data_IF_867601629937
#
_entry.id   IF_867601629937
#
_cell.length_a   1.000
_cell.length_b   1.000
_cell.length_c   1.000
_cell.angle_alpha   90.00
_cell.angle_beta   90.00
_cell.angle_gamma   90.00
#
_symmetry.space_group_name_H-M   'P 1'
#
loop_
_entity.id
_entity.type
_entity.pdbx_description
1 polymer ?
#
# COMPACT_ATOMS: atom_id res chain seq x y z
N UNK A 1 22.93 -2.53 9.87
CA UNK A 1 23.80 -1.25 9.63
C UNK A 1 23.22 -0.08 8.54
N UNK A 2 22.73 -0.28 7.21
CA UNK A 2 22.24 0.38 6.65
C UNK A 2 20.98 1.22 7.29
N UNK A 3 19.98 0.77 8.13
CA UNK A 3 18.93 0.76 8.36
C UNK A 3 19.32 1.92 9.95
N UNK A 4 20.46 1.67 10.57
CA UNK A 4 21.11 2.10 11.64
C UNK A 4 21.29 3.42 11.20
N UNK A 5 22.40 2.92 10.43
CA UNK A 5 23.08 4.76 9.53
C UNK A 5 21.97 5.59 9.44
N UNK A 6 21.02 4.98 8.54
CA UNK A 6 19.84 6.36 8.09
C UNK A 6 18.79 6.77 9.36
N UNK A 7 19.01 6.24 10.28
CA UNK A 7 18.43 6.28 11.57
C UNK A 7 18.74 6.88 12.71
N UNK A 8 20.06 6.64 12.86
CA UNK A 8 20.90 7.35 13.55
C UNK A 8 22.11 8.14 13.62
N UNK A 9 22.35 8.97 14.02
CA UNK A 9 23.80 9.91 13.79
C UNK A 9 25.22 9.25 14.02
N UNK A 10 25.83 9.30 13.46
CA UNK A 10 27.37 9.21 14.66
C UNK A 10 27.49 8.93 15.82
N UNK A 11 26.55 10.54 16.76
CA UNK A 11 26.87 10.65 17.93
C UNK A 11 25.68 9.86 18.35
N UNK A 12 25.40 8.73 18.24
CA UNK A 12 24.02 7.69 19.06
C UNK A 12 22.58 8.74 18.96
N UNK A 13 22.64 9.92 18.59
CA UNK A 13 21.18 10.51 18.36
C UNK A 13 20.41 9.86 17.21
N UNK A 14 19.09 10.38 17.61
CA UNK A 14 17.88 10.02 16.48
C UNK A 14 17.56 10.62 15.39
N UNK A 15 18.20 10.22 13.94
CA UNK A 15 17.43 11.02 13.00
C UNK A 15 16.56 11.26 12.78
N UNK A 16 15.42 9.95 12.57
CA UNK A 16 14.18 9.92 13.00
C UNK A 16 13.32 9.28 13.98
N UNK A 17 12.94 9.73 14.80
CA UNK A 17 11.18 8.96 15.03
C UNK A 17 10.70 8.00 14.84
N UNK A 18 10.56 8.25 13.60
CA UNK A 18 9.25 7.28 13.00
C UNK A 18 10.18 6.83 11.17
N UNK A 19 10.21 5.39 11.09
CA UNK A 19 10.34 5.04 9.99
C UNK A 19 9.37 4.61 9.22
N UNK A 20 8.67 4.82 7.49
CA UNK A 20 7.74 3.62 6.88
C UNK A 20 8.86 3.55 5.92
N UNK A 21 8.75 2.11 5.40
CA UNK A 21 9.06 1.57 4.46
C UNK A 21 8.31 0.36 3.68
N UNK A 22 8.46 0.10 2.26
CA UNK A 22 7.48 -0.78 1.66
C UNK A 22 9.08 -2.01 1.01
N UNK A 23 8.54 -2.85 1.27
CA UNK A 23 9.44 -4.33 1.40
C UNK A 23 9.18 -4.82 -0.30
N UNK A 24 9.23 -4.93 -1.08
CA UNK A 24 8.73 -5.51 -2.22
C UNK A 24 9.06 -6.91 -2.36
N UNK A 25 8.29 -7.71 -2.51
CA UNK A 25 8.52 -9.03 -2.28
C UNK A 25 7.64 -9.74 -3.29
N UNK A 26 8.05 -10.69 -4.54
CA UNK A 26 7.38 -11.95 -5.38
C UNK A 26 8.35 -12.39 -6.07
N UNK A 27 7.98 -13.85 -6.14
CA UNK A 27 8.81 -14.89 -7.15
C UNK A 27 8.92 -14.11 -8.25
N UNK A 28 8.74 -13.28 -8.63
CA UNK A 28 9.15 -12.45 -10.50
C UNK A 28 10.53 -11.76 -10.13
N UNK A 29 10.89 -11.87 -9.19
CA UNK A 29 12.23 -10.88 -8.77
C UNK A 29 13.73 -11.98 -9.10
N UNK A 30 14.10 -11.09 -9.70
CA UNK A 30 15.76 -11.89 -9.99
C UNK A 30 16.30 -11.70 -8.69
N UNK A 31 17.16 -12.99 -8.54
CA UNK A 31 17.49 -13.29 -7.50
C UNK A 31 18.74 -12.39 -7.53
N UNK A 32 19.62 -11.99 -6.21
CA UNK A 32 20.72 -10.98 -5.62
C UNK A 32 21.81 -11.88 -5.94
N UNK A 33 22.88 -11.56 -6.14
CA UNK A 33 24.28 -12.89 -6.07
C UNK A 33 24.30 -13.67 -5.16
N UNK A 34 23.80 -13.67 -3.82
CA UNK A 34 23.27 -14.60 -2.92
C UNK A 34 22.35 -15.21 -2.49
N UNK A 35 21.25 -14.88 -3.49
CA UNK A 35 20.02 -15.13 -3.14
C UNK A 35 19.58 -15.85 -4.33
N UNK A 36 19.18 -17.32 -4.19
CA UNK A 36 18.78 -17.86 -5.39
C UNK A 36 17.25 -17.31 -5.81
N UNK A 37 16.88 -17.52 -6.97
CA UNK A 37 15.71 -17.14 -7.58
C UNK A 37 14.54 -17.92 -7.02
N UNK A 38 13.57 -17.63 -6.39
CA UNK A 38 12.68 -17.95 -5.64
C UNK A 38 11.78 -18.92 -7.08
N UNK A 39 11.52 -19.92 -6.33
CA UNK A 39 10.32 -21.01 -7.33
C UNK A 39 8.84 -20.74 -6.63
N UNK A 40 8.88 -20.42 -5.48
CA UNK A 40 7.07 -20.01 -5.03
C UNK A 40 7.12 -18.66 -4.48
N UNK A 41 6.21 -18.30 -3.97
CA UNK A 41 6.02 -17.10 -2.92
C UNK A 41 6.55 -17.54 -1.82
N UNK A 42 6.45 -18.74 -1.19
CA UNK A 42 6.86 -19.35 0.50
C UNK A 42 8.33 -19.24 0.40
N UNK A 43 8.87 -19.91 -0.84
CA UNK A 43 10.48 -19.30 -0.66
C UNK A 43 11.28 -17.97 -0.03
N UNK A 44 10.10 -16.84 -0.59
CA UNK A 44 10.41 -15.71 0.43
C UNK A 44 10.20 -15.33 1.65
N UNK A 45 9.38 -16.10 2.55
CA UNK A 45 9.08 -16.11 3.49
C UNK A 45 10.24 -15.68 5.01
N UNK A 46 11.42 -16.19 4.70
CA UNK A 46 12.56 -16.19 5.46
C UNK A 46 12.81 -14.32 5.16
N UNK A 47 12.78 -14.05 4.34
CA UNK A 47 13.27 -13.07 3.49
C UNK A 47 12.17 -11.91 4.39
N UNK A 48 10.90 -12.16 4.12
CA UNK A 48 9.73 -10.95 4.80
C UNK A 48 10.24 -11.18 6.46
N UNK A 49 10.02 -12.00 6.70
CA UNK A 49 10.24 -12.58 8.48
C UNK A 49 11.54 -11.44 8.46
N UNK A 50 12.59 -11.39 7.86
CA UNK A 50 13.94 -11.14 8.45
C UNK A 50 14.10 -9.67 8.10
N UNK A 51 13.02 -9.23 7.07
CA UNK A 51 12.75 -7.61 7.22
C UNK A 51 12.27 -7.15 7.90
N UNK A 52 11.12 -7.42 8.53
CA UNK A 52 10.13 -7.17 9.78
C UNK A 52 10.99 -7.31 11.01
N UNK A 53 12.34 -8.53 11.26
CA UNK A 53 13.12 -8.43 12.07
C UNK A 53 13.96 -7.35 12.09
N UNK A 54 14.53 -6.76 11.41
CA UNK A 54 15.20 -5.38 11.38
C UNK A 54 14.77 -4.10 11.90
N UNK A 55 13.66 -3.96 11.54
CA UNK A 55 12.81 -2.80 11.77
C UNK A 55 12.49 -3.30 13.49
N UNK A 56 12.06 -4.38 13.83
CA UNK A 56 11.75 -4.33 15.70
C UNK A 56 13.12 -4.04 16.11
N UNK A 57 14.44 -4.92 15.47
CA UNK A 57 15.58 -4.22 16.15
C UNK A 57 15.77 -2.97 16.08
N UNK A 58 15.48 -2.74 15.36
CA UNK A 58 16.07 -0.99 15.42
C UNK A 58 15.14 -0.29 16.57
N UNK A 59 13.55 -0.55 16.33
CA UNK A 59 12.67 -0.06 17.41
C UNK A 59 13.01 -0.36 19.06
N UNK A 60 13.42 -1.67 19.48
CA UNK A 60 14.29 -2.04 20.23
C UNK A 60 15.51 -1.38 20.49
N UNK A 61 16.49 -1.29 19.97
CA UNK A 61 17.53 -1.13 20.26
C UNK A 61 17.62 0.74 20.21
N UNK A 62 16.83 1.29 19.51
CA UNK A 62 17.43 2.80 19.51
C UNK A 62 15.79 3.29 19.76
N UNK A 63 14.46 3.02 19.87
CA UNK A 63 13.26 3.44 19.91
C UNK A 63 12.80 4.15 18.83
N UNK A 64 13.40 3.37 17.50
CA UNK A 64 12.89 4.01 16.23
C UNK A 64 11.52 3.36 15.82
N UNK A 65 10.16 4.01 15.77
CA UNK A 65 9.10 3.57 15.34
C UNK A 65 9.25 3.09 13.93
N UNK A 66 8.22 2.04 13.90
CA UNK A 66 8.28 1.86 12.00
C UNK A 66 6.93 1.13 11.66
N UNK A 67 6.84 1.96 10.74
CA UNK A 67 4.79 0.96 9.57
C UNK A 67 5.95 0.51 8.54
N UNK A 68 5.46 -0.59 8.08
CA UNK A 68 5.78 -1.67 7.00
C UNK A 68 4.82 -1.77 6.38
N UNK A 69 5.21 -1.95 4.92
CA UNK A 69 4.49 -2.21 3.77
C UNK A 69 4.36 -3.49 2.82
N UNK A 70 4.24 -4.63 2.55
CA UNK A 70 4.48 -5.36 1.64
C UNK A 70 3.72 -4.99 0.45
N UNK A 71 4.67 -4.73 -0.78
CA UNK A 71 4.33 -4.45 -1.63
C UNK A 71 4.39 -6.73 -2.63
N UNK A 72 3.38 -6.38 -3.46
CA UNK A 72 3.72 -7.65 -4.56
C UNK A 72 3.56 -7.80 -5.55
N UNK A 73 4.11 -7.79 -7.03
CA UNK A 73 3.42 -8.05 -8.46
C UNK A 73 2.24 -9.39 -8.16
N UNK A 74 1.79 -9.22 -8.88
CA UNK A 74 0.54 -10.30 -9.04
C UNK A 74 0.75 -10.97 -10.59
N UNK A 75 0.93 -12.10 -11.26
CA UNK A 75 0.69 -12.19 -12.65
C UNK A 75 -0.24 -14.12 -12.52
N UNK A 76 -0.61 -14.43 -13.47
CA UNK A 76 -1.37 -15.42 -13.38
C UNK A 76 -0.26 -16.77 -12.74
N UNK A 77 1.07 -16.40 -12.41
CA UNK A 77 1.79 -17.44 -12.49
C UNK A 77 1.64 -17.73 -10.84
N UNK A 78 1.84 -16.32 -9.78
CA UNK A 78 1.72 -16.51 -8.44
C UNK A 78 0.48 -16.38 -7.97
N UNK A 79 -1.16 -15.96 -8.59
CA UNK A 79 -2.07 -15.45 -8.78
C UNK A 79 -2.81 -16.25 -6.90
N UNK A 80 -2.60 -18.04 -7.39
CA UNK A 80 -2.94 -19.02 -7.03
C UNK A 80 -1.69 -19.02 -5.06
N UNK A 81 -0.94 -18.62 -5.02
CA UNK A 81 0.01 -18.15 -3.61
C UNK A 81 -1.08 -17.07 -2.99
N UNK A 82 -1.32 -16.16 -3.50
CA UNK A 82 -1.74 -15.23 -2.59
C UNK A 82 -2.48 -15.46 -1.50
N UNK A 83 -3.21 -16.16 -1.26
CA UNK A 83 -3.74 -16.53 -0.02
C UNK A 83 -2.53 -16.98 1.24
N UNK A 84 -1.95 -17.70 0.36
CA UNK A 84 -0.98 -18.64 1.67
C UNK A 84 0.09 -16.88 2.18
N UNK A 85 0.21 -15.77 1.12
CA UNK A 85 1.36 -14.95 1.55
C UNK A 85 0.87 -13.99 2.34
N UNK A 86 -0.68 -13.58 1.90
CA UNK A 86 -2.00 -13.05 3.50
C UNK A 86 -1.77 -13.53 4.63
N UNK A 87 -2.18 -15.11 4.88
CA UNK A 87 -2.01 -15.98 5.95
C UNK A 87 -0.53 -16.11 6.66
N UNK A 88 1.01 -16.11 5.80
CA UNK A 88 2.02 -15.83 6.49
C UNK A 88 2.25 -14.77 6.48
N UNK A 89 1.94 -13.57 6.22
CA UNK A 89 2.27 -12.23 6.63
C UNK A 89 1.18 -11.74 7.54
N UNK A 90 -0.09 -12.03 7.87
CA UNK A 90 -0.69 -11.56 8.70
C UNK A 90 -0.02 -12.18 9.74
N UNK A 91 0.65 -13.25 10.08
CA UNK A 91 1.73 -13.14 11.95
C UNK A 91 2.83 -12.56 11.77
N UNK A 92 3.53 -11.66 10.77
CA UNK A 92 4.48 -10.41 10.30
C UNK A 92 3.82 -9.04 10.76
N UNK A 93 4.97 -7.88 11.48
CA UNK A 93 4.60 -6.89 11.86
C UNK A 93 4.05 -5.51 10.14
N UNK A 94 3.45 -6.48 9.75
CA UNK A 94 3.05 -5.91 8.15
C UNK A 94 1.97 -4.72 8.97
N UNK A 95 2.11 -3.40 8.42
CA UNK A 95 0.64 -2.65 8.44
C UNK A 95 0.06 -2.40 7.38
N UNK A 96 0.16 -2.82 6.29
CA UNK A 96 0.19 -2.60 4.85
C UNK A 96 0.35 -4.34 4.39
N UNK A 97 -0.66 -4.45 3.07
CA UNK A 97 -0.30 -5.47 2.08
C UNK A 97 -0.66 -5.14 0.95
N UNK A 98 -0.04 -4.19 -0.30
CA UNK A 98 -0.25 -4.04 -1.30
C UNK A 98 -0.41 -4.70 -2.68
N UNK A 99 -1.18 -5.49 -3.36
CA UNK A 99 -0.73 -6.47 -4.54
C UNK A 99 -1.65 -5.85 -5.43
N UNK A 100 -0.68 -5.35 -6.37
CA UNK A 100 -0.47 -4.83 -7.86
C UNK A 100 -0.65 -6.06 -9.28
N UNK A 101 -1.69 -6.23 -9.68
CA UNK A 101 -1.17 -6.80 -11.09
C UNK A 101 -0.73 -6.48 -11.52
N UNK A 102 0.08 -7.31 -12.31
CA UNK A 102 0.88 -7.13 -13.49
C UNK A 102 0.71 -6.02 -14.68
N UNK A 103 1.18 -5.11 -14.94
CA UNK A 103 0.61 -4.35 -16.00
C UNK A 103 1.86 -4.16 -16.93
N UNK A 104 1.55 -3.51 -18.12
CA UNK A 104 2.47 -3.65 -18.86
C UNK A 104 3.42 -1.84 -19.34
N UNK A 105 3.80 -1.90 -17.72
CA UNK A 105 4.77 -0.62 -17.46
C UNK A 105 6.31 -0.99 -17.97
N UNK A 106 7.39 -0.21 -17.66
CA UNK A 106 8.73 -0.36 -17.44
C UNK A 106 9.29 -1.29 -18.75
N UNK A 107 10.17 -2.01 -18.91
CA UNK A 107 10.62 -2.67 -20.09
C UNK A 107 9.94 -3.40 -20.83
N UNK A 108 9.78 -3.48 -21.84
CA UNK A 108 8.76 -4.12 -22.70
C UNK A 108 9.35 -5.57 -23.18
N UNK A 109 10.95 -5.97 -22.64
CA UNK A 109 10.84 -7.34 -23.02
C UNK A 109 10.59 -8.31 -21.28
N UNK A 110 9.62 -7.56 -20.89
CA UNK A 110 9.28 -8.22 -19.53
C UNK A 110 8.01 -8.53 -19.46
N UNK A 111 7.01 -8.26 -20.90
CA UNK A 111 5.88 -8.10 -20.70
C UNK A 111 5.35 -9.34 -20.81
N UNK A 112 4.47 -10.23 -20.69
CA UNK A 112 3.74 -11.38 -20.94
C UNK A 112 1.89 -11.44 -21.84
N UNK A 113 1.25 -11.78 -22.61
CA UNK A 113 0.11 -11.64 -23.20
C UNK A 113 -0.59 -12.03 -21.86
N UNK A 114 -0.36 -13.16 -21.17
CA UNK A 114 -1.11 -14.07 -20.14
C UNK A 114 -0.96 -12.78 -18.81
N UNK A 115 -0.72 -11.13 -18.62
CA UNK A 115 -0.68 -10.29 -17.54
C UNK A 115 -1.94 -10.28 -17.34
N UNK A 116 -2.53 -9.74 -18.80
CA UNK A 116 -3.85 -9.29 -18.55
C UNK A 116 -4.90 -10.52 -18.15
N UNK A 117 -4.26 -11.92 -17.90
CA UNK A 117 -5.72 -12.38 -17.20
C UNK A 117 -5.61 -12.35 -15.56
N UNK A 118 -4.82 -11.06 -14.87
CA UNK A 118 -5.61 -10.94 -13.36
C UNK A 118 -5.75 -9.66 -13.65
N UNK A 119 -6.62 -9.67 -12.64
CA UNK A 119 -7.83 -8.48 -12.42
C UNK A 119 -7.94 -8.25 -11.08
N UNK A 120 -8.15 -6.40 -10.72
CA UNK A 120 -8.94 -5.94 -9.20
C UNK A 120 -9.12 -7.73 -8.78
N UNK A 121 -10.58 -8.28 -8.85
CA UNK A 121 -11.34 -8.92 -8.68
C UNK A 121 -11.03 -10.17 -8.26
N UNK A 122 -10.13 -10.44 -9.30
CA UNK A 122 -9.30 -11.99 -8.90
C UNK A 122 -8.51 -12.19 -7.97
N UNK A 123 -7.51 -11.04 -7.46
CA UNK A 123 -6.40 -10.74 -6.31
C UNK A 123 -7.16 -10.60 -5.20
N UNK A 124 -8.40 -9.75 -5.47
CA UNK A 124 -9.21 -9.59 -4.00
C UNK A 124 -9.72 -10.65 -3.58
N UNK A 125 -9.88 -11.34 -4.23
CA UNK A 125 -10.84 -13.26 -4.00
C UNK A 125 -9.90 -13.41 -3.42
N UNK A 126 -8.38 -13.66 -3.46
CA UNK A 126 -7.47 -14.58 -3.39
C UNK A 126 -7.11 -14.08 -1.69
N UNK A 127 -7.15 -12.69 -1.62
CA UNK A 127 -6.85 -11.84 -0.55
C UNK A 127 -8.14 -12.31 0.53
N UNK A 128 -9.39 -11.93 0.10
CA UNK A 128 -10.59 -12.81 1.07
C UNK A 128 -10.31 -14.34 1.62
N UNK A 129 -9.70 -15.21 0.56
CA UNK A 129 -9.60 -16.81 0.80
C UNK A 129 -8.49 -16.86 1.97
N UNK A 130 -7.41 -15.81 1.99
CA UNK A 130 -6.24 -15.65 2.66
C UNK A 130 -6.56 -15.01 4.14
N UNK A 131 -7.13 -14.36 4.29
CA UNK A 131 -8.03 -13.71 5.40
C UNK A 131 -9.11 -14.87 5.95
N UNK A 132 -9.66 -15.60 5.56
CA UNK A 132 -11.06 -16.89 6.02
C UNK A 132 -12.20 -15.88 5.98
N UNK A 133 -12.34 -14.27 5.16
CA UNK A 133 -13.89 -13.58 5.40
C UNK A 133 -13.83 -12.79 4.36
N UNK A 134 -15.04 -12.02 3.86
CA UNK A 134 -15.15 -10.97 3.47
C UNK A 134 -14.71 -10.16 3.09
N UNK A 135 -14.48 -9.06 2.45
CA UNK A 135 -13.26 -7.76 2.96
C UNK A 135 -14.46 -6.87 2.15
N UNK A 136 -14.45 -6.16 3.17
CA UNK A 136 -15.52 -4.86 2.45
C UNK A 136 -14.72 -3.58 1.86
N UNK A 137 -14.78 -3.28 0.33
CA UNK A 137 -14.12 -2.00 0.15
C UNK A 137 -14.68 -1.10 -0.18
N UNK A 138 -16.24 -1.13 -0.19
CA UNK A 138 -16.67 0.23 -1.12
C UNK A 138 -16.95 1.28 0.19
N UNK A 139 -16.51 0.84 1.40
CA UNK A 139 -16.96 1.90 2.30
C UNK A 139 -16.18 3.14 2.36
N UNK A 140 -15.08 2.54 2.28
CA UNK A 140 -13.72 4.02 2.13
C UNK A 140 -13.13 3.83 0.44
N UNK A 141 -13.18 4.70 -0.74
CA UNK A 141 -12.88 4.95 -1.80
C UNK A 141 -12.04 5.63 -2.30
N UNK A 142 -11.06 5.64 -2.35
CA UNK A 142 -9.77 6.68 -2.76
C UNK A 142 -9.15 6.70 -4.15
N UNK A 143 -9.62 7.86 -5.23
CA UNK A 143 -9.41 8.12 -6.36
C UNK A 143 -9.88 7.00 -7.22
N UNK A 144 -9.83 6.63 -8.05
CA UNK A 144 -10.72 5.72 -9.33
C UNK A 144 -10.70 4.27 -8.91
N UNK A 145 -12.00 3.62 -8.66
CA UNK A 145 -12.59 2.14 -8.63
C UNK A 145 -11.81 0.99 -9.41
N UNK A 146 -11.71 1.22 -10.70
CA UNK A 146 -11.12 0.47 -11.49
C UNK A 146 -9.02 0.72 -11.45
N UNK A 147 -8.83 1.48 -10.13
CA UNK A 147 -7.50 1.51 -10.14
C UNK A 147 -6.87 1.01 -9.20
N UNK A 148 -7.79 1.18 -7.88
CA UNK A 148 -7.77 0.99 -6.59
C UNK A 148 -8.70 0.39 -5.96
N UNK A 149 -8.26 -0.54 -4.86
CA UNK A 149 -9.46 -1.18 -3.72
C UNK A 149 -8.87 -0.85 -2.77
N UNK A 150 -9.12 -0.45 -1.25
CA UNK A 150 -8.44 -0.63 0.11
C UNK A 150 -9.71 -0.95 0.71
N UNK A 151 -9.38 -1.72 1.99
CA UNK A 151 -9.94 -1.98 3.16
C UNK A 151 -9.06 -2.27 4.36
N UNK A 152 -9.19 -1.03 5.42
CA UNK A 152 -8.53 -1.16 7.03
C UNK A 152 -9.13 -1.68 7.68
N UNK A 153 -8.45 -2.92 8.21
CA UNK A 153 -8.56 -3.85 9.22
C UNK A 153 -7.70 -3.85 10.65
N UNK A 154 -8.33 -4.78 11.38
CA UNK A 154 -7.69 -4.58 12.94
C UNK A 154 -7.30 -6.44 12.83
N UNK A 155 -6.28 -6.65 13.10
CA UNK A 155 -5.80 -8.19 12.91
C UNK A 155 -5.93 -8.27 14.88
N UNK A 156 -5.87 -9.25 15.38
CA UNK A 156 -5.95 -9.66 16.80
C UNK A 156 -6.07 -11.16 16.78
N UNK A 157 -5.51 -11.86 17.73
CA UNK A 157 -4.93 -12.65 18.14
C UNK A 157 -5.10 -13.97 16.36
N UNK A 158 -4.38 -13.07 14.71
CA UNK A 158 -4.46 -13.70 14.02
C UNK A 158 -5.81 -13.68 13.32
N UNK A 159 -6.80 -13.06 13.66
CA UNK A 159 -8.31 -13.09 13.04
C UNK A 159 -7.94 -11.48 12.66
N UNK A 160 -8.37 -11.39 11.53
CA UNK A 160 -8.36 -10.12 10.75
C UNK A 160 -9.78 -9.49 10.90
N UNK A 161 -10.49 -8.33 11.44
CA UNK A 161 -11.53 -7.61 10.75
C UNK A 161 -11.58 -6.38 10.72
N UNK A 162 -12.43 -6.46 9.73
CA UNK A 162 -12.22 -4.77 9.25
C UNK A 162 -13.05 -3.99 10.05
N UNK A 163 -12.34 -2.66 9.90
CA UNK A 163 -13.07 -0.99 10.93
C UNK A 163 -14.20 -1.15 10.77
N UNK A 164 -14.70 -1.00 8.91
CA UNK A 164 -16.25 -0.58 8.76
C UNK A 164 -16.80 -2.03 8.08
N UNK A 165 -17.87 -1.81 8.38
CA UNK A 165 -18.71 -2.70 7.19
C UNK A 165 -19.88 -2.28 6.39
N UNK A 166 -19.50 -2.44 5.08
CA UNK A 166 -20.12 -1.70 4.09
C UNK A 166 -20.97 -2.05 3.35
N UNK A 167 -21.99 -3.27 4.40
CA UNK A 167 -23.61 -3.22 4.72
C UNK A 167 -23.92 -2.85 5.70
N UNK A 168 -23.44 -2.67 6.54
CA UNK A 168 -23.70 -1.23 7.90
C UNK A 168 -24.05 -0.22 7.88
N UNK A 169 -25.25 0.46 7.68
CA UNK A 169 -25.13 1.90 7.38
C UNK A 169 -25.47 2.59 8.46
N UNK A 170 -24.93 2.05 9.79
CA UNK A 170 -24.78 2.92 10.67
C UNK A 170 -22.76 3.06 10.69
N UNK A 171 -22.40 1.47 10.22
CA UNK A 171 -20.61 2.31 9.87
C UNK A 171 -20.05 3.41 9.09
N UNK A 172 -21.63 3.22 7.87
CA UNK A 172 -21.30 4.68 6.82
C UNK A 172 -21.58 5.88 7.59
N UNK A 173 -22.54 5.74 8.10
CA UNK A 173 -22.72 7.05 8.55
C UNK A 173 -21.34 7.40 9.82
N UNK A 174 -21.34 6.28 10.74
CA UNK A 174 -20.07 6.56 11.55
C UNK A 174 -18.77 7.31 10.50
N UNK A 175 -19.02 6.73 9.79
CA UNK A 175 -17.66 6.85 8.52
C UNK A 175 -17.95 8.29 8.33
N UNK A 176 -19.18 9.03 7.58
CA UNK A 176 -18.88 10.05 7.04
C UNK A 176 -19.02 11.04 8.24
N UNK A 177 -19.28 10.63 9.09
CA UNK A 177 -19.02 12.34 10.57
C UNK A 177 -17.99 12.22 10.98
N UNK A 178 -16.91 10.66 10.93
CA UNK A 178 -15.41 10.97 11.24
C UNK A 178 -14.93 11.85 9.98
N UNK A 179 -15.06 11.61 8.92
CA UNK A 179 -14.50 12.29 7.44
C UNK A 179 -14.94 13.99 7.43
N UNK A 180 -15.92 14.02 7.77
CA UNK A 180 -16.80 15.42 7.72
C UNK A 180 -16.18 16.40 9.20
N UNK A 181 -15.62 15.55 10.48
CA UNK A 181 -15.65 16.02 11.63
C UNK A 181 -13.91 16.25 11.64
N UNK A 182 -13.13 15.03 11.27
CA UNK A 182 -11.83 14.82 11.37
C UNK A 182 -11.03 15.11 9.70
N UNK A 183 -11.75 15.12 8.70
CA UNK A 183 -11.13 15.74 6.86
C UNK A 183 -10.06 16.73 7.35
N UNK A 184 -8.97 16.13 7.06
CA UNK A 184 -8.01 17.20 6.82
C UNK A 184 -6.78 17.30 8.27
N UNK A 185 -7.18 16.42 9.26
CA UNK A 185 -6.10 16.85 10.09
C UNK A 185 -5.49 15.62 9.93
N UNK A 186 -4.32 16.39 10.18
CA UNK A 186 -3.01 15.54 10.70
C UNK A 186 -2.25 15.16 11.28
N UNK A 187 -2.67 13.21 11.65
CA UNK A 187 -2.45 12.63 12.63
C UNK A 187 -1.14 12.20 12.90
N UNK A 188 -0.06 12.52 11.83
CA UNK A 188 1.08 12.10 12.00
C UNK A 188 1.79 12.93 13.14
N UNK A 189 1.48 13.98 13.96
CA UNK A 189 2.34 15.35 14.37
C UNK A 189 2.52 14.52 15.66
N UNK A 190 3.23 15.74 16.36
CA UNK A 190 3.18 15.05 17.94
C UNK A 190 1.90 14.60 18.38
N UNK A 191 1.97 13.14 19.18
CA UNK A 191 0.99 12.73 19.88
C UNK A 191 -0.23 14.23 20.69
N UNK A 192 0.78 14.81 21.44
CA UNK A 192 0.30 15.76 22.19
C UNK A 192 -0.46 17.17 21.34
N UNK A 193 0.01 17.53 20.35
CA UNK A 193 -0.71 18.46 19.36
C UNK A 193 -1.67 17.84 18.99
N UNK A 194 -1.87 16.03 18.54
CA UNK A 194 -2.72 15.72 17.71
C UNK A 194 -3.91 15.69 18.65
N UNK A 195 -3.91 15.15 20.09
CA UNK A 195 -4.53 15.41 21.36
C UNK A 195 -5.57 16.58 21.80
N UNK A 196 -4.58 17.48 21.55
CA UNK A 196 -5.26 18.81 21.93
C UNK A 196 -6.39 19.37 20.54
N UNK A 197 -6.08 18.90 19.87
CA UNK A 197 -6.23 19.14 18.36
C UNK A 197 -7.97 18.37 18.06
N UNK A 198 -7.47 17.29 18.30
CA UNK A 198 -9.15 16.19 19.06
C UNK A 198 -9.82 16.87 19.71
N UNK A 199 -9.56 16.96 21.55
CA UNK A 199 -10.38 17.89 22.11
C UNK A 199 -10.77 18.92 21.44
N UNK A 200 -9.88 19.71 20.80
CA UNK A 200 -11.22 20.72 20.51
C UNK A 200 -12.19 20.45 19.36
N UNK A 201 -11.93 19.54 19.06
CA UNK A 201 -12.93 19.32 17.49
C UNK A 201 -13.88 18.06 18.57
N UNK A 202 -14.01 17.41 19.24
CA UNK A 202 -15.12 16.62 20.19
C UNK A 202 -15.50 18.20 20.85
N UNK A 203 -14.81 18.72 21.70
CA UNK A 203 -15.23 20.26 22.28
C UNK A 203 -16.41 20.85 21.10
N UNK A 204 -16.12 20.94 20.56
CA UNK A 204 -17.23 22.07 19.26
C UNK A 204 -17.96 21.14 18.28
N UNK A 205 -17.97 19.89 18.20
CA UNK A 205 -18.48 18.91 17.61
C UNK A 205 -19.10 17.20 18.40
N UNK A 206 -19.98 17.37 19.75
CA UNK A 206 -20.10 16.56 20.58
C UNK A 206 -20.99 15.48 19.92
N UNK A 207 -21.44 15.91 18.97
CA UNK A 207 -21.82 14.99 18.29
C UNK A 207 -21.60 13.03 17.74
N UNK A 208 -19.89 13.74 17.53
CA UNK A 208 -19.01 12.54 17.22
C UNK A 208 -18.99 11.14 17.57
N UNK A 209 -19.02 11.93 19.46
CA UNK A 209 -18.68 10.99 20.80
C UNK A 209 -19.75 9.77 20.75
N UNK A 210 -20.96 9.64 21.01
CA UNK A 210 -21.89 8.97 20.87
C UNK A 210 -21.53 7.96 19.12
N UNK A 211 -21.89 8.51 18.05
CA UNK A 211 -21.40 7.46 16.89
C UNK A 211 -19.89 7.25 17.13
N UNK A 212 -18.62 7.30 17.63
CA UNK A 212 -18.02 6.48 18.01
C UNK A 212 -17.77 5.39 18.84
N UNK A 213 -18.60 5.66 19.91
CA UNK A 213 -18.72 4.82 21.00
C UNK A 213 -19.50 3.40 20.05
N UNK A 214 -21.03 3.72 19.70
CA UNK A 214 -21.72 2.87 19.08
C UNK A 214 -20.83 2.47 17.34
N UNK A 215 -20.18 2.96 16.92
CA UNK A 215 -19.02 1.86 16.06
C UNK A 215 -17.98 1.15 16.53
N UNK A 216 -17.24 1.60 17.87
CA UNK A 216 -16.58 0.94 18.73
C UNK A 216 -17.01 -0.36 19.27
N UNK A 217 -18.38 -0.15 19.76
CA UNK A 217 -19.05 -1.40 20.17
C UNK A 217 -19.50 -2.14 19.35
N UNK A 218 -19.82 -2.13 17.93
CA UNK A 218 -19.99 -2.79 16.47
C UNK A 218 -18.39 -3.53 16.20
N UNK A 219 -17.84 -2.58 16.00
CA UNK A 219 -16.19 -3.27 15.93
C UNK A 219 -16.02 -4.28 17.26
N UNK A 220 -16.15 -4.53 18.21
CA UNK A 220 -15.91 -5.19 19.33
C UNK A 220 -16.79 -6.50 19.38
N UNK A 221 -17.77 -6.21 19.21
CA UNK A 221 -18.60 -7.66 18.29
C UNK A 221 -17.93 -8.30 17.79
N UNK A 222 -17.75 -7.15 16.14
CA UNK A 222 -17.05 -8.36 15.12
C UNK A 222 -16.24 -9.18 15.47
N UNK A 223 -14.96 -8.55 15.83
CA UNK A 223 -13.61 -8.72 16.74
C UNK A 223 -13.34 -9.30 17.33
N UNK A 224 -14.02 -9.28 18.38
CA UNK A 224 -14.47 -10.15 19.93
C UNK A 224 -13.63 -9.14 20.70
N UNK A 225 -14.19 -8.83 21.68
CA UNK A 225 -13.51 -7.80 23.24
C UNK A 225 -12.48 -8.30 23.56
N UNK A 226 -12.21 -9.65 23.90
CA UNK A 226 -11.12 -10.30 24.46
C UNK A 226 -9.91 -10.05 23.37
N UNK A 227 -10.16 -10.48 22.18
CA UNK A 227 -9.12 -10.22 21.23
C UNK A 227 -8.55 -9.31 21.15
N UNK A 228 -9.31 -7.64 21.30
CA UNK A 228 -9.24 -6.51 20.87
C UNK A 228 -8.19 -6.00 22.16
N UNK A 229 -8.48 -6.63 23.45
CA UNK A 229 -8.26 -6.04 24.69
C UNK A 229 -6.87 -7.26 25.06
N UNK A 230 -6.74 -8.16 24.57
CA UNK A 230 -5.73 -8.90 25.40
C UNK A 230 -5.10 -9.59 24.03
N UNK A 231 -5.28 -9.54 22.73
CA UNK A 231 -4.68 -9.99 21.60
C UNK A 231 -3.95 -9.30 20.97
N UNK A 232 -3.04 -8.16 21.72
CA UNK A 232 -1.96 -7.33 20.49
C UNK A 232 -2.42 -6.80 19.38
N UNK A 233 -4.02 -5.92 19.21
CA UNK A 233 -4.48 -5.59 18.35
C UNK A 233 -3.52 -4.87 17.59
N UNK A 234 -3.46 -4.50 15.75
CA UNK A 234 -2.90 -3.53 15.04
C UNK A 234 -3.42 -3.55 13.99
N UNK A 235 -3.51 -2.56 13.40
CA UNK A 235 -3.77 -2.30 12.07
C UNK A 235 -2.83 -3.19 10.99
N UNK A 236 -3.84 -3.41 9.78
CA UNK A 236 -3.16 -4.43 8.60
C UNK A 236 -4.45 -3.74 7.60
N UNK A 237 -3.65 -3.12 7.00
CA UNK A 237 -4.80 -2.79 5.82
C UNK A 237 -4.09 -3.35 4.60
N UNK A 238 -5.66 -4.08 3.71
CA UNK A 238 -5.28 -4.60 2.56
C UNK A 238 -5.61 -3.60 1.25
N UNK A 239 -4.71 -3.32 0.46
CA UNK A 239 -5.03 -2.69 -0.71
C UNK A 239 -4.59 -3.65 -2.15
N UNK A 240 -5.54 -2.96 -3.13
CA UNK A 240 -5.11 -3.60 -4.63
C UNK A 240 -5.06 -2.33 -5.50
N UNK A 241 -3.72 -2.27 -6.03
CA UNK A 241 -3.53 -1.40 -7.28
C UNK A 241 -3.37 -2.07 -8.35
N UNK A 242 -4.22 -1.53 -9.58
CA UNK A 242 -4.30 -1.99 -10.88
C UNK A 242 -3.44 -0.31 -11.66
N UNK A 243 -2.01 -0.90 -12.26
CA UNK A 243 -1.70 -0.17 -12.94
C UNK A 243 -1.97 -0.02 -14.62
N UNK A 244 -1.91 1.35 -15.42
CA UNK A 244 -2.29 1.19 -16.32
C UNK A 244 -0.81 0.96 -17.56
N UNK A 245 -1.56 0.13 -18.88
CA UNK A 245 -0.60 0.11 -19.38
C UNK A 245 0.18 1.48 -20.23
N UNK A 246 1.58 1.37 -20.31
CA UNK A 246 2.17 2.51 -20.68
C UNK A 246 1.63 2.61 -22.10
N UNK A 247 1.07 1.85 -22.71
CA UNK A 247 0.23 2.38 -24.74
C UNK A 247 -0.84 3.48 -24.19
N UNK A 248 -1.52 2.82 -22.92
CA UNK A 248 -2.53 4.27 -23.05
C UNK A 248 -2.70 5.26 -22.06
N UNK A 249 -1.39 4.88 -20.56
CA UNK A 249 -0.85 6.35 -20.59
C UNK A 249 -0.01 7.20 -21.01
N UNK A 250 0.81 6.60 -21.46
CA UNK A 250 1.36 7.94 -22.50
C UNK A 250 0.74 8.88 -23.54
N UNK A 251 0.10 8.78 -23.94
CA UNK A 251 -0.71 9.74 -25.18
C UNK A 251 -1.75 10.27 -24.21
N UNK A 252 -2.33 9.46 -23.11
CA UNK A 252 -3.26 10.02 -22.30
C UNK A 252 -2.56 11.32 -21.70
N UNK A 253 -1.58 11.46 -21.08
CA UNK A 253 -0.49 11.86 -20.24
C UNK A 253 -0.42 13.17 -21.34
N UNK A 254 0.25 13.07 -22.44
CA UNK A 254 0.62 14.09 -23.63
C UNK A 254 -1.03 15.03 -23.77
N UNK A 255 -1.55 14.57 -23.89
CA UNK A 255 -3.21 15.09 -24.49
C UNK A 255 -3.72 16.31 -22.83
N UNK A 256 -3.15 15.31 -21.67
CA UNK A 256 -3.29 16.24 -20.89
C UNK A 256 -2.29 17.60 -20.31
N UNK A 257 -0.63 17.39 -20.59
CA UNK A 257 -0.45 18.16 -20.89
C UNK A 257 -0.73 19.64 -21.86
N UNK A 258 -0.92 18.99 -22.73
CA UNK A 258 -1.71 19.94 -23.75
C UNK A 258 -2.80 20.54 -23.03
N UNK A 259 -3.56 20.52 -22.31
CA UNK A 259 -5.08 20.37 -21.70
C UNK A 259 -6.06 19.72 -23.09
N UNK A 260 -5.71 19.14 -23.82
CA UNK A 260 -7.11 18.48 -24.56
C UNK A 260 -7.71 17.32 -24.31
N UNK A 261 -8.85 17.00 -24.34
CA UNK A 261 -9.33 15.80 -24.19
C UNK A 261 -9.30 14.99 -25.69
N UNK A 262 -8.70 13.43 -24.68
CA UNK A 262 -8.72 12.27 -26.03
C UNK A 262 -9.94 12.39 -26.73
N UNK A 263 -9.83 12.02 -27.97
CA UNK A 263 -11.34 11.31 -28.70
C UNK A 263 -11.44 10.14 -29.16
N UNK A 264 -9.96 9.74 -28.46
CA UNK A 264 -10.32 7.87 -28.12
C UNK A 264 -10.53 7.71 -27.33
N UNK A 265 -11.83 6.81 -27.13
CA UNK A 265 -12.48 6.31 -25.77
C UNK A 265 -11.48 5.78 -24.90
N UNK A 266 -10.85 4.98 -24.66
CA UNK A 266 -9.24 4.18 -24.30
C UNK A 266 -8.43 5.02 -23.57
N UNK A 267 -8.05 6.15 -24.30
CA UNK A 267 -7.51 7.13 -23.82
C UNK A 267 -7.83 8.21 -22.80
N UNK A 268 -9.27 8.19 -23.17
CA UNK A 268 -10.36 9.44 -22.39
C UNK A 268 -9.98 8.85 -21.33
N UNK A 269 -10.11 7.37 -20.67
CA UNK A 269 -10.82 6.84 -19.85
C UNK A 269 -9.55 6.67 -19.38
N UNK A 270 -7.95 6.40 -19.72
CA UNK A 270 -7.14 7.07 -19.22
C UNK A 270 -6.71 8.14 -18.81
N UNK A 271 -6.93 8.91 -19.15
CA UNK A 271 -7.02 10.70 -18.65
C UNK A 271 -8.04 10.60 -17.34
N UNK A 272 -8.92 10.40 -17.50
CA UNK A 272 -9.92 10.24 -16.10
C UNK A 272 -9.25 9.53 -15.02
N UNK A 273 -8.60 8.73 -15.66
CA UNK A 273 -8.40 7.58 -14.28
C UNK A 273 -6.71 8.36 -13.54
N UNK A 274 -6.14 8.91 -14.33
CA UNK A 274 -4.89 9.94 -14.10
C UNK A 274 -5.61 11.36 -13.40
N UNK A 275 -6.19 12.33 -14.19
CA UNK A 275 -7.22 12.99 -12.97
C UNK A 275 -7.30 12.91 -11.39
N UNK A 276 -8.17 11.21 -11.35
CA UNK A 276 -8.86 10.85 -10.20
C UNK A 276 -7.58 9.93 -9.23
N UNK A 277 -6.25 9.84 -9.69
CA UNK A 277 -5.22 9.03 -9.41
C UNK A 277 -4.65 9.78 -7.90
N UNK A 278 -5.48 8.64 -7.30
CA UNK A 278 -4.77 9.14 -5.23
C UNK A 278 -3.58 8.46 -4.77
N UNK A 279 -2.94 7.82 -5.93
CA UNK A 279 -1.44 7.16 -5.57
C UNK A 279 -0.30 8.51 -6.24
N UNK A 280 0.24 9.38 -5.74
CA UNK A 280 0.97 10.06 -6.82
C UNK A 280 2.50 10.09 -5.84
N UNK A 281 3.08 10.00 -7.44
CA UNK A 281 4.90 9.81 -6.63
C UNK A 281 5.47 11.14 -6.92
N UNK A 282 6.31 11.63 -5.93
CA UNK A 282 7.17 12.32 -5.91
C UNK A 282 8.54 11.93 -6.64
N UNK A 283 8.99 13.12 -8.17
CA UNK A 283 9.58 12.69 -8.96
C UNK A 283 10.72 13.96 -9.04
N UNK A 284 12.21 13.88 -9.01
CA UNK A 284 13.15 15.01 -8.14
C UNK A 284 12.61 15.82 -9.72
N UNK A 285 12.91 15.41 -10.87
CA UNK A 285 13.01 16.50 -12.32
C UNK A 285 11.66 16.98 -12.34
N UNK A 286 10.81 16.80 -12.22
CA UNK A 286 9.77 17.24 -12.32
C UNK A 286 9.05 18.34 -11.22
N UNK A 287 9.94 18.39 -10.22
CA UNK A 287 9.23 19.18 -8.92
C UNK A 287 8.03 18.89 -8.44
N UNK A 288 6.76 18.33 -8.55
CA UNK A 288 5.51 18.32 -8.01
C UNK A 288 5.43 16.91 -8.03
N UNK A 289 4.60 16.22 -7.25
CA UNK A 289 3.70 14.28 -7.57
C UNK A 289 3.05 14.17 -8.65
N UNK A 290 3.09 13.00 -9.49
CA UNK A 290 2.65 12.93 -10.57
C UNK A 290 2.33 11.70 -10.55
N UNK A 291 0.93 11.22 -10.76
CA UNK A 291 0.59 10.03 -10.64
C UNK A 291 1.69 8.56 -11.29
N UNK A 292 1.01 7.68 -10.21
CA UNK A 292 1.95 6.56 -10.14
C UNK A 292 2.49 5.84 -11.68
N UNK A 293 1.26 5.51 -12.68
CA UNK A 293 1.52 5.45 -13.73
C UNK A 293 2.25 6.17 -14.60
N UNK A 294 2.30 7.46 -14.74
CA UNK A 294 3.19 8.39 -15.12
C UNK A 294 4.79 7.72 -14.79
N UNK A 295 4.69 7.85 -13.72
CA UNK A 295 6.22 7.38 -12.94
C UNK A 295 6.46 6.26 -13.60
N UNK A 296 5.42 5.07 -13.38
CA UNK A 296 6.54 4.05 -14.18
C UNK A 296 6.28 3.49 -15.31
N UNK A 297 5.37 4.24 -16.13
CA UNK A 297 5.33 4.16 -17.62
C UNK A 297 6.07 5.03 -18.50
N UNK A 298 6.20 6.45 -18.06
CA UNK A 298 7.03 7.28 -18.91
C UNK A 298 8.34 8.13 -18.27
N UNK A 299 8.18 7.78 -16.60
CA UNK A 299 9.63 8.59 -16.19
C UNK A 299 10.81 7.62 -15.82
N UNK A 300 10.25 6.81 -15.19
CA UNK A 300 11.16 5.39 -15.11
C UNK A 300 11.75 5.01 -15.71
N UNK A 301 11.33 4.83 -17.20
CA UNK A 301 11.82 4.46 -18.20
C UNK A 301 12.82 4.96 -19.03
N UNK A 302 12.85 6.21 -18.79
CA UNK A 302 13.55 7.59 -19.16
C UNK A 302 15.28 7.72 -18.53
N UNK A 303 14.56 7.50 -17.09
CA UNK A 303 15.97 7.77 -16.47
C UNK A 303 16.48 6.55 -15.76
N UNK A 304 16.04 5.20 -16.15
CA UNK A 304 17.03 4.16 -16.54
C UNK A 304 17.56 3.84 -17.51
N UNK A 305 17.07 4.51 -18.49
CA UNK A 305 18.10 4.82 -19.86
C UNK A 305 19.12 5.74 -19.61
N UNK A 306 18.85 6.96 -19.02
CA UNK A 306 19.82 8.40 -18.96
C UNK A 306 20.87 7.17 -17.70
N UNK A 307 20.66 6.79 -16.76
CA UNK A 307 21.35 6.30 -15.94
C UNK A 307 22.21 4.60 -16.22
N UNK A 308 21.96 3.98 -17.70
CA UNK A 308 22.52 3.14 -17.97
C UNK A 308 23.59 4.00 -19.58
N UNK A 309 23.37 5.27 -19.40
CA UNK A 309 24.36 5.41 -20.33
C UNK A 309 25.58 6.02 -19.48
N UNK A 310 24.96 6.61 -18.48
CA UNK A 310 26.03 7.45 -17.33
C UNK A 310 27.04 6.50 -16.90
N UNK A 311 26.29 5.16 -16.29
CA UNK A 311 26.61 4.04 -15.45
C UNK A 311 27.12 3.12 -16.31
N UNK A 312 27.23 2.76 -17.36
CA UNK A 312 27.81 1.53 -17.73
C UNK A 312 27.85 -0.18 -16.80
N UNK A 313 27.07 -0.48 -17.11
CA UNK A 313 27.10 -1.43 -16.26
C UNK A 313 28.27 -2.66 -16.94
N UNK A 314 29.37 -2.94 -16.28
CA UNK A 314 30.45 -3.57 -17.06
C UNK A 314 30.08 -5.06 -16.32
N UNK A 315 29.14 -6.24 -17.53
CA UNK A 315 29.28 -7.04 -17.29
C UNK A 315 30.38 -8.02 -16.71
N UNK A 316 30.07 -8.72 -16.04
CA UNK A 316 31.61 -9.59 -15.69
C UNK A 316 31.63 -10.43 -16.30
N UNK A 317 32.79 -10.37 -17.09
CA UNK A 317 33.06 -11.73 -17.82
C UNK A 317 32.16 -12.95 -17.69
N UNK A 318 31.83 -13.82 -18.22
CA UNK A 318 31.74 -14.64 -18.15
C UNK A 318 32.79 -16.11 -17.82
#
# INVERSE_FOLDING_TARGET
EYLERLAIAPDGTRRFGFLRFAGHFDSLMRGRRDIPRPRSEADLHPYRAQFVANFERLEREHGVRFDLAHNMTVTPRNLPEVAEVVRACAGMRFGMMSFQPAAYVGNPKRWREEFHDVSIETVWREIERGVGTRIPWQHVQMGDPRCNRSCHGVIASGRWTPVLDDNDQRDLAARDLFLDTFGGMDFERSPWIVAIAVARVLLRRPRIVPAAIGWARRLGRRAGWCRLLFGKPRVLTFVVHAFMDADVVRPAWEATQRGETATDPAIRAAQERLAACSYAMAHPDEGRLVPACVQHAILDPAENQALRQRLPITRPAM
#
